data_IF_873797525586
#
_entry.id   IF_873797525586
#
_cell.length_a   1.000
_cell.length_b   1.000
_cell.length_c   1.000
_cell.angle_alpha   90.00
_cell.angle_beta   90.00
_cell.angle_gamma   90.00
#
_symmetry.space_group_name_H-M   'P 1'
#
loop_
_entity.id
_entity.type
_entity.pdbx_description
1 polymer ?
#
# COMPACT_ATOMS: atom_id res chain seq x y z
N UNK A 1 69.47 18.31 -7.11
CA UNK A 1 68.27 16.87 -7.72
C UNK A 1 67.54 16.56 -6.55
N UNK A 2 67.37 15.65 -5.64
CA UNK A 2 66.91 15.22 -4.29
C UNK A 2 65.81 16.39 -3.95
N UNK A 3 65.93 17.25 -3.44
CA UNK A 3 65.13 18.76 -2.91
C UNK A 3 64.17 18.55 -4.30
N UNK A 4 64.57 19.06 -5.35
CA UNK A 4 63.07 19.22 -6.42
C UNK A 4 62.89 18.19 -6.64
N UNK A 5 63.14 16.63 -6.78
CA UNK A 5 62.53 15.74 -6.91
C UNK A 5 61.30 15.49 -5.99
N UNK A 6 61.84 15.56 -4.83
CA UNK A 6 60.41 16.15 -3.49
C UNK A 6 59.69 16.60 -3.81
N UNK A 7 60.26 17.80 -3.63
CA UNK A 7 59.15 18.72 -4.27
C UNK A 7 58.03 19.20 -5.92
N UNK A 8 58.17 17.94 -6.65
CA UNK A 8 57.54 17.69 -7.79
C UNK A 8 57.16 16.29 -7.88
N UNK A 9 57.37 15.72 -6.63
CA UNK A 9 56.50 14.52 -6.25
C UNK A 9 55.03 14.67 -5.43
N UNK A 10 55.38 15.83 -4.22
CA UNK A 10 54.89 16.35 -3.60
C UNK A 10 53.54 17.25 -4.19
N UNK A 11 54.08 18.01 -5.68
CA UNK A 11 53.00 18.80 -6.52
C UNK A 11 51.74 17.44 -7.23
N UNK A 12 52.82 16.35 -7.57
CA UNK A 12 51.82 15.33 -8.55
C UNK A 12 50.94 14.52 -7.30
N UNK A 13 51.40 14.82 -5.89
CA UNK A 13 50.15 14.37 -4.98
C UNK A 13 49.14 15.20 -5.15
N UNK A 14 49.50 16.31 -4.63
CA UNK A 14 48.36 17.33 -4.74
C UNK A 14 47.60 17.23 -5.84
N UNK A 15 47.87 17.46 -7.03
CA UNK A 15 47.43 17.39 -8.38
C UNK A 15 46.15 16.23 -8.31
N UNK A 16 47.14 14.88 -7.76
CA UNK A 16 45.94 13.72 -7.37
C UNK A 16 45.00 13.53 -6.70
N UNK A 17 45.64 14.11 -5.38
CA UNK A 17 43.96 14.43 -4.62
C UNK A 17 43.43 15.63 -5.03
N UNK A 18 43.52 16.44 -5.54
CA UNK A 18 42.54 17.52 -6.22
C UNK A 18 41.38 16.83 -7.33
N UNK A 19 41.96 16.22 -8.36
CA UNK A 19 41.79 14.81 -9.22
C UNK A 19 40.57 13.93 -8.70
N UNK A 20 40.76 13.57 -7.62
CA UNK A 20 40.70 12.20 -6.39
C UNK A 20 38.88 13.71 -5.92
N UNK A 21 39.17 14.84 -5.30
CA UNK A 21 38.07 15.63 -5.06
C UNK A 21 37.10 15.75 -5.77
N UNK A 22 37.78 16.54 -6.84
CA UNK A 22 36.78 16.67 -8.33
C UNK A 22 35.64 15.59 -8.42
N UNK A 23 36.68 14.29 -8.09
CA UNK A 23 35.70 13.27 -8.88
C UNK A 23 34.64 12.56 -8.04
N UNK A 24 34.97 13.03 -6.57
CA UNK A 24 33.85 12.75 -5.61
C UNK A 24 33.18 14.05 -5.68
N UNK A 25 32.76 15.06 -6.12
CA UNK A 25 32.17 16.68 -6.17
C UNK A 25 30.98 15.97 -7.37
N UNK A 26 32.08 15.37 -8.48
CA UNK A 26 30.65 15.07 -9.83
C UNK A 26 30.07 13.83 -8.83
N UNK A 27 30.59 12.73 -8.67
CA UNK A 27 29.24 11.76 -8.23
C UNK A 27 28.16 11.72 -7.11
N UNK A 28 28.85 12.86 -5.99
CA UNK A 28 27.77 13.62 -5.53
C UNK A 28 26.48 14.17 -6.22
N UNK A 29 26.62 15.52 -6.86
CA UNK A 29 26.09 15.56 -7.97
C UNK A 29 25.19 15.19 -8.76
N UNK A 30 25.42 13.93 -9.05
CA UNK A 30 25.04 13.23 -10.15
C UNK A 30 23.86 12.20 -9.11
N UNK A 31 24.74 11.81 -8.09
CA UNK A 31 23.28 11.25 -7.05
C UNK A 31 22.43 12.05 -6.59
N UNK A 32 22.50 13.14 -6.27
CA UNK A 32 21.80 14.82 -6.29
C UNK A 32 20.56 14.91 -6.91
N UNK A 33 21.28 15.11 -8.66
CA UNK A 33 20.36 14.66 -9.66
C UNK A 33 19.41 13.89 -9.81
N UNK A 34 19.78 12.10 -9.36
CA UNK A 34 19.02 11.31 -9.73
C UNK A 34 18.03 11.21 -8.66
N UNK A 35 18.49 11.54 -7.40
CA UNK A 35 17.31 11.46 -6.14
C UNK A 35 16.35 12.65 -6.43
N UNK A 36 17.12 13.76 -7.17
CA UNK A 36 15.58 15.23 -7.56
C UNK A 36 14.77 14.08 -8.72
N UNK A 37 15.59 13.41 -9.80
CA UNK A 37 14.51 12.73 -10.75
C UNK A 37 13.85 11.48 -10.08
N UNK A 38 14.23 10.71 -9.40
CA UNK A 38 13.28 9.69 -8.49
C UNK A 38 12.53 10.53 -7.77
N UNK A 39 12.66 11.57 -7.39
CA UNK A 39 11.28 12.54 -6.47
C UNK A 39 10.31 12.98 -7.30
N UNK A 40 11.15 13.58 -8.52
CA UNK A 40 9.99 14.35 -9.45
C UNK A 40 8.97 12.95 -9.72
N UNK A 41 9.80 12.02 -10.38
CA UNK A 41 8.33 10.92 -11.40
C UNK A 41 7.53 10.32 -9.91
N UNK A 42 8.01 9.83 -8.68
CA UNK A 42 7.42 9.80 -7.40
C UNK A 42 6.21 10.63 -6.89
N UNK A 43 6.54 12.20 -7.41
CA UNK A 43 5.44 13.18 -7.63
C UNK A 43 4.34 12.85 -8.35
N UNK A 44 4.90 12.94 -9.79
CA UNK A 44 3.86 12.95 -10.81
C UNK A 44 2.97 11.21 -10.62
N UNK A 45 3.85 10.47 -10.54
CA UNK A 45 2.58 9.26 -10.30
C UNK A 45 1.78 9.15 -9.19
N UNK A 46 1.81 9.79 -8.04
CA UNK A 46 1.01 10.23 -7.23
C UNK A 46 0.18 11.12 -7.46
N UNK A 47 0.04 12.02 -8.52
CA UNK A 47 -0.69 13.26 -8.91
C UNK A 47 -1.91 12.40 -10.05
N UNK A 48 -1.02 11.38 -10.79
CA UNK A 48 -1.43 10.45 -11.74
C UNK A 48 -2.79 9.60 -10.89
N UNK A 49 -2.23 8.95 -10.26
CA UNK A 49 -3.23 8.08 -9.33
C UNK A 49 -4.18 8.87 -8.60
N UNK A 50 -4.21 10.01 -7.74
CA UNK A 50 -5.06 10.94 -7.40
C UNK A 50 -6.52 11.47 -8.27
N UNK A 51 -6.11 11.87 -9.49
CA UNK A 51 -6.98 11.87 -10.42
C UNK A 51 -7.71 11.06 -10.69
N UNK A 52 -7.13 9.58 -11.14
CA UNK A 52 -8.00 8.45 -11.55
C UNK A 52 -8.84 8.09 -10.15
N UNK A 53 -8.63 8.52 -8.81
CA UNK A 53 -9.23 8.45 -7.84
C UNK A 53 -10.75 9.08 -8.00
N UNK A 54 -10.17 10.41 -8.36
CA UNK A 54 -11.12 11.10 -8.38
C UNK A 54 -12.23 11.04 -9.62
N UNK A 55 -11.66 10.42 -10.89
CA UNK A 55 -12.04 10.34 -12.00
C UNK A 55 -13.57 9.29 -11.99
N UNK A 56 -13.00 8.03 -11.09
CA UNK A 56 -13.63 7.12 -10.22
C UNK A 56 -14.84 7.51 -9.45
N UNK A 57 -14.78 7.92 -8.43
CA UNK A 57 -15.85 9.02 -7.65
C UNK A 57 -16.45 9.67 -8.26
N UNK A 58 -16.17 10.70 -9.58
CA UNK A 58 -17.12 11.31 -10.24
C UNK A 58 -17.89 9.91 -11.37
N UNK A 59 -17.27 9.30 -11.77
CA UNK A 59 -18.32 8.14 -12.34
C UNK A 59 -19.42 7.35 -11.67
N UNK A 60 -19.02 7.17 -10.53
CA UNK A 60 -19.58 6.54 -9.52
C UNK A 60 -20.86 7.16 -8.60
N UNK A 61 -20.74 8.26 -8.71
CA UNK A 61 -21.23 9.83 -8.90
C UNK A 61 -22.61 10.12 -9.74
N UNK A 62 -22.39 9.67 -10.80
CA UNK A 62 -23.07 10.04 -11.85
C UNK A 62 -23.53 8.90 -12.10
N UNK A 63 -23.29 7.88 -12.20
CA UNK A 63 -24.23 6.59 -12.23
C UNK A 63 -25.05 6.27 -10.94
N UNK A 64 -24.71 6.94 -9.83
CA UNK A 64 -26.41 6.84 -8.80
C UNK A 64 -27.10 8.05 -9.41
N UNK A 65 -26.76 8.67 -9.28
CA UNK A 65 -27.47 9.77 -9.77
C UNK A 65 -28.64 9.36 -11.07
N UNK A 66 -28.20 8.47 -12.05
CA UNK A 66 -28.77 8.05 -13.19
C UNK A 66 -29.76 6.94 -12.35
N UNK A 67 -29.15 6.01 -12.01
CA UNK A 67 -30.07 4.68 -11.40
C UNK A 67 -31.00 5.31 -10.20
N UNK A 68 -30.97 6.60 -9.12
CA UNK A 68 -32.00 7.52 -8.81
C UNK A 68 -33.34 8.06 -9.62
N UNK A 69 -32.64 8.79 -11.14
CA UNK A 69 -33.16 9.29 -11.65
C UNK A 69 -34.65 8.08 -12.67
N UNK A 70 -34.04 6.82 -12.64
CA UNK A 70 -34.48 6.04 -13.60
C UNK A 70 -35.80 5.13 -12.70
N UNK A 71 -34.92 4.92 -11.12
CA UNK A 71 -36.33 4.59 -10.04
C UNK A 71 -37.00 5.97 -9.80
N UNK A 72 -37.33 7.00 -10.16
CA UNK A 72 -38.08 7.82 -9.81
C UNK A 72 -38.97 8.27 -10.56
N UNK A 73 -38.61 7.96 -12.28
CA UNK A 73 -39.52 7.68 -13.55
C UNK A 73 -40.11 6.59 -13.39
N UNK A 74 -39.65 5.35 -12.92
CA UNK A 74 -40.21 4.07 -12.76
C UNK A 74 -41.58 3.93 -11.78
N UNK A 75 -41.39 4.97 -10.43
CA UNK A 75 -42.49 4.64 -9.41
C UNK A 75 -43.31 6.05 -9.96
N UNK A 76 -43.25 7.10 -10.75
CA UNK A 76 -44.49 8.00 -11.83
C UNK A 76 -44.84 7.50 -12.55
N UNK A 77 -44.23 6.53 -13.66
CA UNK A 77 -45.31 5.25 -14.32
C UNK A 77 -45.94 4.45 -13.44
N UNK A 78 -45.57 3.90 -12.61
CA UNK A 78 -46.48 2.96 -11.63
C UNK A 78 -47.98 3.92 -11.18
N UNK A 79 -47.67 4.90 -10.68
CA UNK A 79 -48.27 5.83 -10.10
C UNK A 79 -49.72 6.03 -11.13
N UNK A 80 -49.07 6.74 -12.39
CA UNK A 80 -49.76 7.08 -13.52
C UNK A 80 -50.84 5.85 -13.96
N UNK A 81 -50.23 4.70 -14.27
CA UNK A 81 -50.85 3.48 -14.45
C UNK A 81 -51.38 3.04 -13.41
N UNK A 82 -51.48 3.07 -11.86
CA UNK A 82 -52.61 2.62 -10.95
C UNK A 82 -53.67 3.83 -10.68
N UNK A 83 -53.51 5.46 -11.30
CA UNK A 83 -54.83 6.09 -11.73
C UNK A 83 -55.46 5.89 -12.56
N UNK A 84 -55.00 5.54 -13.71
CA UNK A 84 -55.77 5.37 -14.73
C UNK A 84 -56.57 4.15 -14.79
N UNK A 85 -56.37 2.77 -14.00
CA UNK A 85 -57.14 1.90 -13.37
C UNK A 85 -58.14 1.70 -12.56
N UNK A 86 -58.02 3.57 -11.76
CA UNK A 86 -58.90 4.08 -10.97
C UNK A 86 -60.11 4.90 -10.98
N UNK A 87 -60.47 5.20 -12.52
CA UNK A 87 -61.53 5.90 -12.88
C UNK A 87 -62.66 4.66 -12.68
N UNK A 88 -63.64 4.57 -12.71
CA UNK A 88 -64.62 3.75 -13.36
C UNK A 88 -65.58 4.23 -13.89
N UNK A 89 -65.57 3.63 -15.00
CA UNK A 89 -66.30 3.56 -16.53
C UNK A 89 -67.79 3.94 -16.09
N UNK A 90 -68.06 5.17 -16.03
CA UNK A 90 -69.75 5.87 -15.58
C UNK A 90 -69.55 7.52 -17.09
N UNK A 91 -71.05 6.76 -17.82
CA UNK A 91 -71.34 7.29 -19.06
C UNK A 91 -70.70 5.94 -19.77
N UNK A 92 -72.05 5.64 -20.21
CA UNK A 92 -72.62 5.68 -21.01
C UNK A 92 -74.21 4.80 -20.99
N UNK A 93 -75.03 5.75 -21.05
CA UNK A 93 -76.89 5.43 -21.03
C UNK A 93 -77.07 6.50 -21.27
N UNK A 94 -78.38 5.86 -21.87
CA UNK A 94 -79.67 6.33 -23.02
C UNK A 94 -78.88 6.01 -24.28
N UNK A 95 -79.27 6.07 -25.22
CA UNK A 95 -80.51 6.06 -25.69
C UNK A 95 -81.39 5.27 -26.52
N UNK A 96 -82.95 4.68 -26.48
CA UNK A 96 -83.34 3.83 -27.61
C UNK A 96 -83.27 4.64 -28.74
N UNK A 97 -83.92 4.09 -30.35
CA UNK A 97 -85.09 3.33 -30.37
C UNK A 97 -85.35 3.35 -31.76
N UNK A 98 -86.07 2.13 -32.07
CA UNK A 98 -86.69 1.48 -33.25
C UNK A 98 -85.62 0.70 -34.26
N UNK A 99 -86.04 -0.74 -34.53
CA UNK A 99 -86.70 -1.58 -35.63
C UNK A 99 -85.73 -1.25 -36.96
N UNK A 100 -85.85 -2.40 -38.10
CA UNK A 100 -86.32 -3.81 -38.01
C UNK A 100 -85.87 -5.17 -38.52
N UNK A 101 -86.44 -5.92 -38.94
CA UNK A 101 -85.53 -7.31 -39.16
C UNK A 101 -85.32 -8.06 -40.31
N UNK A 102 -84.46 -9.34 -40.07
CA UNK A 102 -84.61 -10.48 -40.62
C UNK A 102 -83.78 -11.52 -40.59
N UNK A 103 -83.83 -12.90 -40.74
CA UNK A 103 -82.59 -13.77 -40.44
C UNK A 103 -82.42 -14.96 -41.50
N UNK A 104 -81.89 -16.32 -41.38
CA UNK A 104 -81.25 -17.00 -40.49
C UNK A 104 -80.27 -17.78 -41.30
N UNK A 105 -79.40 -18.43 -40.22
CA UNK A 105 -78.96 -19.83 -39.84
C UNK A 105 -77.83 -20.30 -39.45
N UNK A 106 -77.51 -21.31 -38.57
CA UNK A 106 -76.69 -22.12 -37.68
C UNK A 106 -76.09 -23.06 -38.65
N UNK A 107 -75.40 -24.37 -38.15
CA UNK A 107 -74.15 -24.18 -37.67
C UNK A 107 -72.88 -24.33 -37.61
N UNK A 108 -71.60 -25.10 -37.28
CA UNK A 108 -71.44 -25.86 -36.11
C UNK A 108 -69.93 -25.83 -35.30
N UNK A 109 -69.92 -25.90 -33.88
CA UNK A 109 -68.50 -26.53 -33.27
C UNK A 109 -68.30 -27.74 -33.42
N UNK A 110 -67.46 -28.64 -32.68
CA UNK A 110 -65.98 -28.15 -31.60
C UNK A 110 -65.04 -29.18 -31.78
N UNK A 111 -64.32 -29.75 -31.23
CA UNK A 111 -63.58 -29.36 -29.82
C UNK A 111 -61.67 -29.13 -30.17
N UNK A 112 -61.26 -29.07 -29.14
CA UNK A 112 -61.43 -29.37 -27.89
C UNK A 112 -60.71 -30.91 -27.56
N UNK A 113 -59.57 -31.41 -27.23
CA UNK A 113 -59.13 -30.52 -25.69
C UNK A 113 -57.46 -31.51 -25.85
N UNK A 114 -57.18 -31.72 -24.35
CA UNK A 114 -56.44 -32.02 -23.80
C UNK A 114 -54.79 -32.03 -24.36
N UNK A 115 -53.26 -31.83 -23.39
CA UNK A 115 -53.45 -32.12 -22.22
C UNK A 115 -52.27 -32.96 -21.84
N UNK A 116 -51.48 -32.94 -20.30
CA UNK A 116 -50.50 -33.45 -19.73
C UNK A 116 -48.95 -33.02 -20.69
N UNK A 117 -47.35 -33.04 -19.83
CA UNK A 117 -47.28 -32.56 -18.93
C UNK A 117 -45.93 -33.55 -18.95
N UNK A 118 -44.78 -33.00 -19.13
CA UNK A 118 -43.72 -33.15 -18.51
C UNK A 118 -42.37 -32.10 -18.46
N UNK A 119 -41.58 -32.62 -16.94
CA UNK A 119 -40.42 -32.01 -16.53
C UNK A 119 -39.50 -33.31 -16.78
N UNK A 120 -37.96 -32.49 -16.47
CA UNK A 120 -37.02 -31.54 -15.99
C UNK A 120 -35.65 -32.06 -16.73
N UNK A 121 -34.74 -30.56 -16.88
CA UNK A 121 -33.19 -30.61 -17.06
C UNK A 121 -32.84 -30.86 -18.44
N UNK A 122 -31.84 -30.73 -18.77
CA UNK A 122 -30.55 -30.06 -18.43
C UNK A 122 -30.20 -28.72 -18.97
N UNK A 123 -29.06 -28.21 -19.63
CA UNK A 123 -27.73 -28.24 -18.84
C UNK A 123 -27.39 -26.89 -18.83
N UNK A 124 -25.66 -26.23 -18.32
CA UNK A 124 -25.17 -25.35 -18.55
C UNK A 124 -24.30 -25.41 -19.48
N UNK A 125 -24.14 -23.97 -20.51
CA UNK A 125 -22.65 -24.12 -21.80
C UNK A 125 -21.60 -23.35 -21.29
N UNK A 126 -21.08 -22.82 -20.50
CA UNK A 126 -20.26 -22.34 -19.99
C UNK A 126 -18.98 -22.19 -20.91
N UNK A 127 -18.20 -20.76 -21.64
CA UNK A 127 -17.53 -21.01 -22.58
C UNK A 127 -15.93 -20.89 -21.97
N UNK A 128 -15.65 -21.89 -21.97
CA UNK A 128 -14.01 -22.27 -22.26
C UNK A 128 -13.22 -21.18 -22.44
N UNK A 129 -12.32 -20.47 -21.76
CA UNK A 129 -11.10 -19.25 -22.32
C UNK A 129 -9.95 -20.74 -22.67
N UNK A 130 -8.96 -20.89 -23.46
CA UNK A 130 -7.80 -21.46 -23.70
C UNK A 130 -7.13 -20.74 -22.69
N UNK A 131 -6.04 -21.71 -22.22
CA UNK A 131 -5.36 -21.70 -21.31
C UNK A 131 -3.80 -21.48 -22.04
N UNK A 132 -3.00 -20.74 -21.73
CA UNK A 132 -2.09 -20.15 -22.45
C UNK A 132 -0.71 -21.35 -21.56
N UNK A 133 -0.29 -22.12 -22.58
CA UNK A 133 0.65 -23.54 -22.66
C UNK A 133 1.97 -22.55 -22.22
N UNK A 134 2.68 -22.34 -20.92
CA UNK A 134 3.68 -22.11 -20.44
C UNK A 134 4.87 -23.49 -21.08
N UNK A 135 6.03 -23.21 -21.66
CA UNK A 135 6.84 -23.84 -21.71
C UNK A 135 7.89 -24.29 -20.42
N UNK A 136 7.96 -25.51 -20.28
CA UNK A 136 9.08 -25.83 -19.21
C UNK A 136 10.43 -25.36 -19.04
N UNK A 137 11.07 -24.73 -18.09
CA UNK A 137 12.25 -24.57 -17.58
C UNK A 137 13.45 -25.38 -18.15
N UNK A 138 14.40 -25.56 -18.61
CA UNK A 138 15.57 -26.51 -18.41
C UNK A 138 16.33 -25.92 -16.85
N UNK A 139 16.65 -26.58 -16.62
CA UNK A 139 17.82 -26.80 -15.21
C UNK A 139 19.16 -27.62 -16.20
N UNK A 140 20.44 -27.26 -16.43
CA UNK A 140 21.59 -27.63 -16.31
C UNK A 140 22.34 -27.73 -15.36
N UNK A 141 21.84 -29.58 -14.86
CA UNK A 141 22.92 -30.05 -13.76
C UNK A 141 24.00 -30.02 -13.68
N UNK A 142 25.01 -29.35 -13.20
CA UNK A 142 26.57 -29.81 -13.19
C UNK A 142 27.10 -29.80 -12.15
N UNK A 143 27.43 -30.66 -11.05
CA UNK A 143 28.00 -30.96 -9.73
C UNK A 143 29.31 -31.17 -9.91
N UNK A 144 29.98 -30.19 -9.57
CA UNK A 144 31.97 -30.11 -9.25
C UNK A 144 32.44 -29.60 -7.81
N UNK A 145 32.53 -30.91 -7.31
CA UNK A 145 32.99 -30.66 -5.95
C UNK A 145 34.25 -29.67 -5.48
N UNK A 146 34.21 -29.09 -4.69
CA UNK A 146 35.77 -28.14 -4.52
C UNK A 146 35.30 -27.63 -2.99
N UNK A 147 36.71 -28.47 -2.20
CA UNK A 147 36.51 -27.92 -1.06
C UNK A 147 36.67 -26.32 -0.64
N UNK A 148 36.72 -26.05 0.72
CA UNK A 148 36.32 -24.76 1.36
C UNK A 148 38.00 -24.82 1.74
N UNK A 149 38.66 -23.54 1.66
CA UNK A 149 40.30 -23.42 1.90
C UNK A 149 39.96 -22.99 3.39
N UNK A 150 40.80 -23.93 4.29
CA UNK A 150 40.59 -23.75 5.51
C UNK A 150 42.07 -22.24 6.31
N UNK A 151 41.46 -21.68 6.66
CA UNK A 151 41.44 -20.09 7.15
C UNK A 151 41.83 -20.67 8.98
N UNK A 152 43.01 -20.01 9.58
CA UNK A 152 43.52 -20.49 10.70
C UNK A 152 42.59 -19.52 11.82
N UNK A 153 42.58 -19.87 12.82
CA UNK A 153 41.85 -18.96 13.78
C UNK A 153 42.89 -17.72 14.44
N UNK A 154 42.35 -16.31 14.50
CA UNK A 154 43.05 -15.46 14.97
C UNK A 154 42.79 -15.53 16.78
N UNK A 155 44.22 -15.46 17.46
CA UNK A 155 43.88 -15.34 18.42
C UNK A 155 43.74 -13.89 18.92
N UNK A 156 42.46 -13.81 19.98
CA UNK A 156 42.38 -12.58 20.86
C UNK A 156 43.49 -12.08 21.58
N UNK A 157 44.25 -11.22 22.64
CA UNK A 157 44.42 -11.00 23.67
C UNK A 157 43.60 -10.64 24.68
N UNK A 158 43.10 -11.64 25.80
CA UNK A 158 42.80 -10.95 26.68
C UNK A 158 43.30 -10.27 27.81
N UNK A 159 43.33 -9.05 28.24
CA UNK A 159 44.04 -7.94 29.63
C UNK A 159 42.95 -6.75 29.22
N UNK A 160 42.41 -5.95 30.06
CA UNK A 160 42.67 -6.59 31.78
C UNK A 160 41.78 -5.88 32.72
N UNK A 161 41.55 -6.23 34.02
CA UNK A 161 40.63 -5.96 34.84
C UNK A 161 41.27 -4.59 36.06
N UNK A 162 40.34 -3.53 35.94
CA UNK A 162 40.29 -2.56 37.38
C UNK A 162 39.22 -1.97 37.31
N UNK A 163 38.38 -1.75 38.27
CA UNK A 163 38.51 -2.08 39.73
C UNK A 163 38.11 -0.70 40.48
N UNK A 164 37.38 -0.57 41.17
CA UNK A 164 37.28 0.82 42.28
C UNK A 164 37.15 2.11 41.42
N UNK A 165 36.20 3.20 42.22
CA UNK A 165 35.51 3.17 43.18
C UNK A 165 34.18 4.42 43.29
N UNK A 166 33.56 4.82 43.73
CA UNK A 166 32.54 5.99 43.52
C UNK A 166 32.54 7.13 44.81
N UNK A 167 32.47 8.17 44.17
CA UNK A 167 32.12 9.48 45.20
C UNK A 167 31.47 10.66 44.03
N UNK A 168 31.06 11.50 44.13
CA UNK A 168 30.54 11.90 45.58
C UNK A 168 29.00 13.13 45.31
N UNK A 169 28.03 13.17 45.63
CA UNK A 169 27.45 14.69 46.09
C UNK A 169 27.55 15.53 44.80
N UNK A 170 26.45 15.60 43.70
CA UNK A 170 26.30 17.44 43.74
C UNK A 170 24.84 17.53 43.04
N UNK A 171 24.09 18.05 44.06
CA UNK A 171 22.77 18.56 43.84
C UNK A 171 22.21 19.96 42.80
N UNK A 172 22.73 20.68 41.59
CA UNK A 172 22.47 21.40 41.33
C UNK A 172 21.00 21.74 40.44
N UNK A 173 20.13 22.28 41.07
CA UNK A 173 19.02 22.63 40.42
C UNK A 173 18.77 23.79 39.62
N UNK A 174 18.71 23.28 38.31
CA UNK A 174 18.16 24.63 37.36
C UNK A 174 17.25 24.31 36.15
N UNK A 175 16.17 25.44 36.10
CA UNK A 175 14.86 24.97 35.62
C UNK A 175 15.03 24.31 34.18
N UNK A 176 13.56 23.54 33.69
CA UNK A 176 13.56 23.06 32.56
C UNK A 176 13.24 24.26 31.90
N UNK A 177 13.96 24.67 30.59
CA UNK A 177 13.69 26.05 29.94
C UNK A 177 12.64 25.43 28.92
N UNK A 178 11.20 26.42 28.85
CA UNK A 178 10.53 25.79 27.53
C UNK A 178 10.69 25.26 26.40
N UNK A 179 10.54 24.06 26.06
CA UNK A 179 10.92 23.69 24.61
C UNK A 179 9.76 24.25 23.55
N UNK A 180 10.43 25.27 23.02
CA UNK A 180 9.20 25.64 21.59
C UNK A 180 9.10 24.27 20.61
N UNK A 181 8.24 24.13 20.36
CA UNK A 181 7.81 22.88 19.59
C UNK A 181 8.51 23.28 17.86
N UNK A 182 9.38 23.54 17.30
CA UNK A 182 10.36 23.35 16.30
C UNK A 182 9.33 22.97 15.24
N UNK A 183 8.66 23.43 14.04
CA UNK A 183 7.50 23.09 13.07
C UNK A 183 8.43 22.62 12.18
N UNK A 184 9.29 21.72 11.88
CA UNK A 184 9.83 21.09 10.97
C UNK A 184 9.67 19.54 10.95
N UNK A 185 8.83 18.82 10.06
CA UNK A 185 8.61 17.41 10.27
C UNK A 185 9.98 16.62 10.03
N UNK A 186 10.78 16.80 10.64
CA UNK A 186 12.04 15.45 10.36
C UNK A 186 11.42 14.25 10.24
N UNK A 187 12.36 13.67 9.80
CA UNK A 187 12.20 12.47 9.23
C UNK A 187 11.66 11.21 10.53
N UNK A 188 12.49 11.64 11.36
CA UNK A 188 12.04 10.87 12.77
C UNK A 188 10.70 10.73 13.48
N UNK A 189 9.66 10.66 12.46
CA UNK A 189 8.54 10.64 12.91
C UNK A 189 7.77 8.96 12.70
N UNK A 190 8.73 8.09 12.39
CA UNK A 190 8.61 6.90 12.82
C UNK A 190 9.92 6.31 13.00
N UNK A 191 10.23 6.14 14.26
CA UNK A 191 11.15 5.24 14.83
C UNK A 191 11.18 3.92 14.69
N UNK A 192 11.86 2.81 13.41
CA UNK A 192 11.73 2.18 13.20
C UNK A 192 13.46 1.21 12.75
N UNK A 193 13.35 -0.14 13.50
CA UNK A 193 14.57 -0.53 13.63
C UNK A 193 14.39 -2.02 12.57
N UNK A 194 15.37 -2.41 12.12
CA UNK A 194 15.88 -3.73 11.30
C UNK A 194 17.22 -4.29 11.90
N UNK A 195 16.61 -5.18 12.85
CA UNK A 195 17.85 -5.85 12.88
C UNK A 195 18.73 -6.47 11.74
N UNK A 196 18.53 -6.50 10.96
CA UNK A 196 19.48 -7.46 10.02
C UNK A 196 21.08 -8.34 10.37
N UNK A 197 20.52 -9.13 9.44
CA UNK A 197 21.70 -9.73 9.80
C UNK A 197 21.65 -11.19 10.83
N UNK A 198 20.87 -11.63 11.25
CA UNK A 198 20.11 -12.83 12.30
C UNK A 198 20.29 -13.92 11.49
N UNK A 199 21.01 -14.60 10.83
CA UNK A 199 21.64 -15.22 9.87
C UNK A 199 23.39 -15.59 10.53
N UNK A 200 23.79 -14.48 11.53
CA UNK A 200 25.11 -14.50 11.68
C UNK A 200 26.07 -14.86 12.91
N UNK A 201 26.34 -15.95 13.44
CA UNK A 201 26.84 -16.19 14.68
C UNK A 201 27.34 -14.63 15.66
N UNK A 202 26.91 -14.99 16.68
CA UNK A 202 27.29 -13.46 17.34
C UNK A 202 25.74 -12.36 16.96
N UNK A 203 25.30 -12.88 16.05
CA UNK A 203 24.05 -11.65 15.88
C UNK A 203 23.39 -11.34 17.35
N UNK A 204 22.84 -10.16 17.64
CA UNK A 204 22.49 -9.44 18.82
C UNK A 204 20.71 -9.88 19.02
N UNK A 205 20.10 -10.34 19.22
CA UNK A 205 19.03 -10.03 19.58
C UNK A 205 18.16 -8.45 19.49
N UNK A 206 16.68 -8.62 19.20
CA UNK A 206 15.85 -7.46 19.30
C UNK A 206 16.08 -7.36 20.68
N UNK A 207 15.59 -7.49 21.64
CA UNK A 207 15.97 -7.12 23.41
C UNK A 207 17.03 -6.77 23.15
N UNK A 208 18.26 -7.36 23.23
CA UNK A 208 19.43 -6.69 23.17
C UNK A 208 20.16 -5.31 22.54
N UNK A 209 19.00 -5.04 21.53
CA UNK A 209 19.41 -4.22 20.26
C UNK A 209 18.57 -2.81 20.87
N UNK A 210 17.43 -3.43 21.67
CA UNK A 210 16.62 -2.11 22.36
C UNK A 210 17.03 -1.53 23.37
N UNK A 211 17.90 -2.53 24.31
CA UNK A 211 18.50 -2.08 25.58
C UNK A 211 19.80 -1.07 24.55
N UNK A 212 20.57 -1.36 23.74
CA UNK A 212 21.83 -0.62 23.82
C UNK A 212 21.19 0.77 22.57
N UNK A 213 20.20 0.62 22.50
CA UNK A 213 19.65 1.69 21.56
C UNK A 213 19.29 2.56 22.72
N UNK A 214 18.52 2.52 23.62
CA UNK A 214 17.97 3.13 24.67
C UNK A 214 16.81 3.34 24.61
N UNK A 215 15.94 2.14 23.36
CA UNK A 215 14.66 2.51 22.90
C UNK A 215 13.44 2.34 23.68
N UNK A 216 13.70 1.13 25.19
CA UNK A 216 12.68 1.51 25.68
C UNK A 216 12.28 3.00 26.83
N UNK A 217 13.39 4.01 26.55
CA UNK A 217 13.30 5.24 27.13
C UNK A 217 12.26 6.09 26.79
N UNK A 218 12.22 5.38 25.16
CA UNK A 218 11.38 6.63 24.74
C UNK A 218 9.73 6.77 25.11
N UNK A 219 9.51 5.40 25.95
CA UNK A 219 8.25 5.12 26.57
C UNK A 219 6.87 4.99 25.20
N UNK A 220 6.08 5.20 26.13
CA UNK A 220 4.65 4.68 25.08
C UNK A 220 3.91 6.23 24.26
N UNK A 221 5.18 7.24 24.45
CA UNK A 221 4.68 8.56 23.51
C UNK A 221 4.96 8.55 22.66
N UNK A 222 6.12 7.98 21.44
CA UNK A 222 6.25 7.20 20.38
C UNK A 222 5.89 6.03 19.76
N UNK A 223 5.98 5.91 18.98
CA UNK A 223 5.27 4.87 18.31
C UNK A 223 6.11 4.39 17.77
N UNK A 224 6.95 3.39 18.54
CA UNK A 224 8.25 2.50 17.70
C UNK A 224 7.96 1.02 17.76
N UNK A 225 9.07 0.43 16.73
CA UNK A 225 9.01 -1.07 16.67
C UNK A 225 10.79 -1.18 15.86
N UNK A 226 11.07 -2.69 16.74
CA UNK A 226 12.09 -2.98 16.83
C UNK A 226 11.41 -4.56 15.65
N UNK A 227 12.73 -4.71 14.98
CA UNK A 227 12.13 -5.87 13.88
C UNK A 227 13.88 -6.68 13.56
N UNK A 228 13.61 -8.20 14.38
CA UNK A 228 14.63 -9.12 13.74
C UNK A 228 14.29 -9.46 12.29
N UNK A 229 15.42 -9.48 11.36
CA UNK A 229 15.06 -10.02 9.84
C UNK A 229 16.61 -10.32 9.21
N UNK A 230 16.26 -11.12 8.36
CA UNK A 230 17.58 -11.36 7.45
C UNK A 230 17.80 -11.92 5.58
N UNK A 231 18.50 -10.39 5.28
CA UNK A 231 18.49 -9.43 4.00
C UNK A 231 18.46 -11.21 3.08
N UNK A 232 19.34 -11.80 3.61
CA UNK A 232 19.62 -12.67 2.49
C UNK A 232 18.50 -14.13 2.10
N UNK A 233 17.94 -14.42 2.99
CA UNK A 233 16.99 -15.66 3.43
C UNK A 233 15.72 -14.79 3.35
N UNK A 234 15.49 -13.45 3.46
CA UNK A 234 13.95 -12.61 3.58
C UNK A 234 13.02 -12.67 4.63
N UNK A 235 13.51 -13.56 5.46
CA UNK A 235 13.00 -14.14 6.91
C UNK A 235 12.44 -12.39 7.44
N UNK A 236 11.43 -12.01 8.05
CA UNK A 236 10.98 -11.40 9.12
C UNK A 236 10.96 -10.10 8.32
N UNK A 237 11.26 -9.95 7.20
CA UNK A 237 10.85 -8.19 5.79
C UNK A 237 9.43 -8.36 6.07
N UNK A 238 8.61 -9.62 5.54
CA UNK A 238 7.48 -8.95 5.30
C UNK A 238 6.41 -8.44 6.38
N UNK A 239 6.71 -9.13 7.97
CA UNK A 239 6.53 -8.75 8.97
C UNK A 239 6.80 -7.29 9.32
N UNK A 240 7.94 -6.95 8.38
CA UNK A 240 8.78 -5.54 9.14
C UNK A 240 7.86 -4.28 7.96
N UNK A 241 7.66 -5.05 7.00
CA UNK A 241 6.64 -4.31 6.08
C UNK A 241 5.33 -4.07 6.29
N UNK A 242 4.30 -4.82 6.95
CA UNK A 242 3.73 -5.34 8.01
C UNK A 242 3.10 -3.85 8.84
N UNK A 243 3.97 -4.25 9.77
CA UNK A 243 4.07 -3.37 10.92
C UNK A 243 4.44 -1.64 10.98
N UNK A 244 5.28 -2.00 9.56
CA UNK A 244 5.91 -0.51 9.59
C UNK A 244 4.45 0.04 8.95
N UNK A 245 3.65 -0.51 7.62
CA UNK A 245 2.54 0.26 7.49
C UNK A 245 0.96 0.70 8.57
N UNK A 246 1.25 -0.59 9.30
CA UNK A 246 0.44 -0.09 10.67
C UNK A 246 0.89 1.26 11.27
N UNK A 247 2.15 1.07 11.48
CA UNK A 247 2.63 2.48 12.24
C UNK A 247 2.41 3.85 11.11
N UNK A 248 2.72 3.51 9.69
CA UNK A 248 2.38 4.68 9.08
C UNK A 248 0.67 4.88 9.30
N UNK A 249 -0.23 3.83 9.40
CA UNK A 249 -1.54 3.97 9.38
C UNK A 249 -2.17 4.62 10.83
N UNK A 250 -1.49 4.20 11.81
CA UNK A 250 -1.57 4.99 13.15
C UNK A 250 -1.56 6.08 13.41
N UNK A 251 -0.12 6.79 13.00
CA UNK A 251 0.38 8.14 13.61
C UNK A 251 -0.52 9.20 12.58
N UNK A 252 -1.06 8.79 11.32
CA UNK A 252 -1.79 9.27 10.37
C UNK A 252 -2.88 9.36 10.93
N UNK A 253 -3.20 8.69 11.63
CA UNK A 253 -4.98 9.04 12.55
C UNK A 253 -4.70 10.35 13.68
N UNK A 254 -3.81 9.88 14.60
CA UNK A 254 -3.36 10.55 15.89
C UNK A 254 -2.99 12.23 15.24
N UNK A 255 -2.36 12.12 13.79
CA UNK A 255 -1.73 13.87 13.61
C UNK A 255 -2.92 14.49 12.66
N UNK A 256 -4.05 13.60 12.43
CA UNK A 256 -5.43 14.22 12.16
C UNK A 256 -6.83 14.57 13.15
N UNK A 257 -6.66 13.85 14.52
CA UNK A 257 -7.47 13.96 15.05
C UNK A 257 -6.22 15.55 16.01
N UNK A 258 -5.21 15.34 16.45
CA UNK A 258 -4.79 16.20 17.33
C UNK A 258 -5.03 17.80 16.41
N UNK A 259 -4.57 18.09 15.19
CA UNK A 259 -5.10 18.98 14.35
C UNK A 259 -6.36 19.15 14.40
N UNK A 260 -7.44 18.62 14.59
CA UNK A 260 -8.97 18.38 15.03
C UNK A 260 -9.34 19.28 16.45
N UNK A 261 -8.50 19.32 17.74
CA UNK A 261 -8.25 19.92 18.96
C UNK A 261 -7.93 21.44 19.19
N UNK A 262 -7.24 22.03 17.95
CA UNK A 262 -7.02 23.53 17.91
C UNK A 262 -7.60 23.92 17.38
N UNK A 263 -8.62 23.53 16.84
CA UNK A 263 -9.66 24.83 15.90
C UNK A 263 -11.33 24.69 16.75
#
# INVERSE_FOLDING_TARGET
MVKKEEEEEEEEEEEEEERRRRRRRKKEEEEEEERRRRKKKKKKKKEEEEEEEEGKKKKKKKMVKKKKKKKKKKKKKKKKKKKKKKIPNILILSESTLQHPFPPQVPSAPPSSTGTSTKPSSTGTLHTFPLHRYPPLNLPSTGTSTKPPQVPPLNLPSTGTLSTKPSSTGNLSTKPSPQVPSTKPSLHRYPYWFCNKQDLPGAKDSVEIERLLGISELGNTHLWHIQPACAITGEGLDDALEHLYEMIHKQRRLTKSSKKKTR
#
